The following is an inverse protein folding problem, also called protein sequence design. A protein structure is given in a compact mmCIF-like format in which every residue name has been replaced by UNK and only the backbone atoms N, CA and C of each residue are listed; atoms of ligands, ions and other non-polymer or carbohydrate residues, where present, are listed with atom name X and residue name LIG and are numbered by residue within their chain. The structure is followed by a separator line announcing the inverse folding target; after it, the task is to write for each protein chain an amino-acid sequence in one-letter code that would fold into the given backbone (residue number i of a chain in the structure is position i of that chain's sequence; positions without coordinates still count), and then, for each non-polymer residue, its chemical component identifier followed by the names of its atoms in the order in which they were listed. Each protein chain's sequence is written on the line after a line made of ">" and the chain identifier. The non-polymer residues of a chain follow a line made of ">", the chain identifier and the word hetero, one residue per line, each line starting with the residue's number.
data_IF_765612761589
#
_entry.id   IF_765612761589
#
_cell.length_a   1.000
_cell.length_b   1.000
_cell.length_c   1.000
_cell.angle_alpha   90.00
_cell.angle_beta   90.00
_cell.angle_gamma   90.00
#
_symmetry.space_group_name_H-M   'P 1'
#
loop_
_entity.id
_entity.type
_entity.pdbx_description
1 polymer ?
#
# COMPACT_ATOMS: atom_id res chain seq x y z
N UNK A 1 -7.77 -23.45 -5.57
CA UNK A 1 -7.99 -22.10 -5.86
C UNK A 1 -8.96 -21.80 -6.12
N UNK A 2 -9.63 -22.68 -7.56
CA UNK A 2 -11.02 -21.78 -7.69
C UNK A 2 -12.48 -21.79 -6.42
N UNK A 3 -12.23 -22.45 -5.35
CA UNK A 3 -13.35 -21.68 -4.14
C UNK A 3 -12.81 -20.46 -3.48
N UNK A 4 -11.33 -20.43 -3.79
CA UNK A 4 -11.16 -18.78 -3.24
C UNK A 4 -11.52 -17.58 -4.31
N UNK A 5 -11.20 -18.01 -5.55
CA UNK A 5 -11.49 -16.76 -6.48
C UNK A 5 -13.03 -16.79 -6.40
N UNK A 6 -14.15 -18.14 -6.00
CA UNK A 6 -15.27 -17.89 -6.14
C UNK A 6 -16.19 -17.09 -5.18
N UNK A 7 -14.97 -16.97 -3.99
CA UNK A 7 -15.05 -16.00 -2.57
C UNK A 7 -14.93 -14.83 -3.23
N UNK A 8 -13.67 -14.31 -3.30
CA UNK A 8 -13.18 -13.16 -3.56
C UNK A 8 -14.08 -12.71 -4.59
N UNK A 9 -14.92 -13.25 -5.65
CA UNK A 9 -15.75 -12.78 -6.11
C UNK A 9 -17.00 -12.34 -5.42
N UNK A 10 -17.77 -13.60 -5.14
CA UNK A 10 -18.69 -13.49 -4.10
C UNK A 10 -18.52 -11.99 -3.15
N UNK A 11 -17.34 -11.88 -2.44
CA UNK A 11 -17.47 -11.05 -1.55
C UNK A 11 -17.24 -9.64 -2.13
N UNK A 12 -16.95 -9.38 -3.31
CA UNK A 12 -16.58 -8.47 -4.07
C UNK A 12 -18.17 -7.94 -4.66
N UNK A 13 -18.86 -8.91 -5.31
CA UNK A 13 -20.10 -8.22 -5.26
C UNK A 13 -21.03 -8.14 -4.23
N UNK A 14 -20.92 -8.60 -3.06
CA UNK A 14 -21.30 -8.40 -1.91
C UNK A 14 -20.70 -6.93 -1.42
N UNK A 15 -19.68 -6.79 -1.59
CA UNK A 15 -19.82 -5.06 -0.86
C UNK A 15 -20.06 -4.03 -1.95
N UNK A 16 -20.14 -4.50 -2.99
CA UNK A 16 -20.83 -3.21 -4.25
C UNK A 16 -22.21 -3.14 -3.63
N UNK A 17 -23.13 -4.07 -3.01
CA UNK A 17 -24.60 -4.03 -2.87
C UNK A 17 -24.29 -3.45 -1.56
N UNK A 18 -23.64 -3.90 -0.75
CA UNK A 18 -23.54 -3.40 0.77
C UNK A 18 -23.40 -1.80 0.82
N UNK A 19 -22.22 -1.20 0.11
CA UNK A 19 -21.92 -0.06 0.00
C UNK A 19 -23.54 0.66 -0.85
N UNK A 20 -24.40 0.40 -1.62
CA UNK A 20 -25.04 1.03 -2.09
C UNK A 20 -26.72 1.11 -1.63
N UNK A 21 -26.76 0.04 -0.69
CA UNK A 21 -27.83 -0.23 0.73
C UNK A 21 -27.36 0.27 1.63
N UNK A 22 -25.73 0.53 1.97
CA UNK A 22 -25.73 1.60 3.40
C UNK A 22 -25.74 0.09 4.83
N UNK A 23 -25.05 -1.05 4.33
CA UNK A 23 -25.15 -2.02 5.00
C UNK A 23 -23.55 -2.42 5.21
N UNK A 24 -23.21 -3.02 6.62
CA UNK A 24 -21.60 -4.24 6.36
C UNK A 24 -21.89 -5.26 5.96
N UNK A 25 -21.08 -5.69 5.04
CA UNK A 25 -21.15 -7.24 5.29
C UNK A 25 -19.81 -7.91 5.67
N UNK A 26 -20.54 -9.28 6.37
CA UNK A 26 -19.65 -9.80 6.90
C UNK A 26 -18.85 -11.30 6.20
N UNK A 27 -17.24 -10.54 5.83
CA UNK A 27 -16.56 -11.65 5.30
C UNK A 27 -16.90 -13.28 5.73
N UNK A 28 -17.24 -13.46 6.72
CA UNK A 28 -16.66 -14.73 7.26
C UNK A 28 -17.95 -15.31 7.29
N UNK A 29 -19.17 -14.59 7.13
CA UNK A 29 -20.48 -15.13 7.22
C UNK A 29 -20.74 -15.61 5.70
N UNK A 30 -20.03 -14.64 5.00
CA UNK A 30 -20.31 -14.94 3.36
C UNK A 30 -19.67 -16.17 3.00
N UNK A 31 -18.63 -16.49 3.47
CA UNK A 31 -17.58 -18.20 3.37
C UNK A 31 -18.09 -19.16 3.90
N UNK A 32 -19.22 -18.89 5.50
CA UNK A 32 -19.91 -19.81 5.77
C UNK A 32 -21.14 -20.61 5.01
N UNK A 33 -21.98 -19.36 4.33
CA UNK A 33 -22.50 -19.18 3.66
C UNK A 33 -22.68 -19.98 2.68
N UNK A 34 -21.56 -19.58 1.09
CA UNK A 34 -21.18 -20.45 0.17
C UNK A 34 -20.47 -21.63 0.36
N UNK A 35 -19.97 -22.21 1.64
CA UNK A 35 -19.44 -23.19 1.96
C UNK A 35 -20.45 -24.30 2.19
N UNK A 36 -21.67 -23.48 2.84
CA UNK A 36 -22.94 -24.30 3.44
C UNK A 36 -23.87 -25.28 2.12
N UNK A 37 -23.77 -23.99 0.86
CA UNK A 37 -24.88 -23.62 0.01
C UNK A 37 -24.20 -24.84 -0.80
N UNK A 38 -22.32 -25.02 -0.46
CA UNK A 38 -21.97 -26.17 -1.90
C UNK A 38 -21.96 -27.50 -1.15
N UNK A 39 -22.34 -27.40 0.04
CA UNK A 39 -22.09 -29.11 0.78
C UNK A 39 -23.73 -29.56 0.12
N UNK A 40 -24.80 -28.46 0.73
CA UNK A 40 -25.99 -28.98 0.38
C UNK A 40 -26.48 -29.13 -0.93
N UNK A 41 -25.88 -28.10 -1.79
CA UNK A 41 -25.65 -28.74 -3.52
C UNK A 41 -25.39 -30.05 -3.84
N UNK A 42 -23.96 -30.45 -2.89
CA UNK A 42 -23.53 -31.24 -3.63
C UNK A 42 -24.67 -33.02 -3.86
N UNK A 43 -24.93 -33.19 -2.36
CA UNK A 43 -26.57 -34.02 -1.73
C UNK A 43 -27.49 -33.70 -3.08
N UNK A 44 -27.89 -33.16 -4.11
CA UNK A 44 -28.37 -32.90 -4.72
C UNK A 44 -28.10 -33.07 -6.22
N UNK A 45 -26.68 -32.85 -6.16
CA UNK A 45 -25.65 -33.25 -7.65
C UNK A 45 -26.03 -32.02 -8.47
N UNK A 46 -25.82 -30.96 -7.65
CA UNK A 46 -26.37 -29.68 -8.14
C UNK A 46 -24.50 -28.99 -8.52
N UNK A 47 -24.66 -28.23 -9.83
CA UNK A 47 -23.63 -27.30 -10.11
C UNK A 47 -22.58 -26.49 -8.62
N UNK A 48 -21.84 -26.15 -9.07
CA UNK A 48 -21.38 -25.43 -7.78
C UNK A 48 -21.86 -23.49 -7.78
N UNK A 49 -22.44 -23.64 -6.69
CA UNK A 49 -22.74 -22.46 -6.92
C UNK A 49 -21.77 -21.29 -6.04
N UNK A 50 -21.74 -19.97 -7.17
CA UNK A 50 -20.99 -18.93 -6.98
C UNK A 50 -21.87 -17.88 -6.37
N UNK A 51 -21.60 -16.43 -6.34
CA UNK A 51 -21.51 -15.33 -6.57
C UNK A 51 -21.80 -14.56 -7.65
N UNK A 52 -23.06 -14.63 -8.77
CA UNK A 52 -23.41 -13.79 -9.83
C UNK A 52 -23.52 -12.76 -10.08
N UNK A 53 -22.21 -11.58 -10.08
CA UNK A 53 -22.85 -10.28 -10.80
C UNK A 53 -24.14 -9.66 -11.33
N UNK A 54 -24.13 -10.08 -12.44
CA UNK A 54 -25.46 -10.02 -13.48
C UNK A 54 -26.52 -10.55 -12.66
N UNK A 55 -26.82 -11.50 -11.93
CA UNK A 55 -28.21 -12.24 -11.46
C UNK A 55 -28.62 -10.96 -10.16
N UNK A 56 -27.46 -10.65 -9.87
CA UNK A 56 -27.52 -9.76 -8.61
C UNK A 56 -27.54 -8.48 -8.72
N UNK A 57 -26.78 -7.66 -9.88
CA UNK A 57 -27.09 -6.85 -10.62
C UNK A 57 -28.94 -6.79 -11.03
N UNK A 58 -29.60 -7.19 -11.67
CA UNK A 58 -30.48 -7.64 -12.22
C UNK A 58 -31.72 -7.65 -11.44
N UNK A 59 -31.65 -8.58 -10.02
CA UNK A 59 -32.46 -8.36 -8.86
C UNK A 59 -32.43 -6.74 -8.24
N UNK A 60 -31.16 -6.27 -8.04
CA UNK A 60 -31.12 -5.22 -7.73
C UNK A 60 -31.85 -4.23 -8.36
N UNK A 61 -32.21 -4.24 -9.48
CA UNK A 61 -32.20 -3.01 -10.76
C UNK A 61 -33.91 -3.73 -11.02
N UNK A 62 -34.69 -4.80 -10.66
CA UNK A 62 -35.92 -5.45 -10.21
C UNK A 62 -36.38 -4.52 -8.67
N UNK A 63 -36.06 -4.27 -7.69
CA UNK A 63 -36.50 -3.53 -6.69
C UNK A 63 -36.67 -4.39 -5.51
N UNK A 64 -35.44 -5.66 -6.02
CA UNK A 64 -35.52 -6.15 -4.83
C UNK A 64 -35.14 -5.42 -2.83
N UNK A 65 -35.94 -5.75 -2.42
CA UNK A 65 -36.00 -5.80 -1.15
C UNK A 65 -35.37 -7.23 0.38
N UNK A 66 -35.52 -7.60 -0.02
CA UNK A 66 -35.66 -9.25 0.50
C UNK A 66 -35.06 -10.50 -0.27
N UNK A 67 -34.24 -11.03 1.24
CA UNK A 67 -33.83 -12.45 -0.02
C UNK A 67 -34.41 -13.51 -0.30
N UNK A 68 -35.67 -13.25 -0.26
CA UNK A 68 -37.04 -14.07 -0.55
C UNK A 68 -37.32 -14.09 -1.64
N UNK A 69 -36.70 -12.69 -2.79
CA UNK A 69 -36.59 -12.60 -4.02
C UNK A 69 -35.64 -13.75 -4.55
N UNK A 70 -34.77 -14.46 -3.96
CA UNK A 70 -34.22 -15.82 -4.37
C UNK A 70 -34.41 -16.76 -4.65
N UNK A 71 -35.63 -16.99 -3.68
CA UNK A 71 -36.30 -18.15 -3.14
C UNK A 71 -37.48 -18.10 -4.68
N UNK A 72 -38.16 -17.20 -4.87
CA UNK A 72 -39.10 -17.41 -6.12
C UNK A 72 -38.42 -17.39 -6.98
N UNK A 73 -37.02 -16.47 -7.79
CA UNK A 73 -36.27 -16.58 -8.63
C UNK A 73 -36.18 -18.47 -8.64
N UNK A 74 -35.84 -19.10 -7.67
CA UNK A 74 -35.14 -20.20 -8.07
C UNK A 74 -36.48 -21.43 -8.48
N UNK A 75 -37.55 -20.70 -7.69
CA UNK A 75 -38.61 -21.66 -8.27
C UNK A 75 -39.31 -21.17 -9.58
N UNK A 76 -39.13 -20.12 -10.18
CA UNK A 76 -38.95 -20.03 -11.72
C UNK A 76 -38.22 -20.33 -12.69
N UNK A 77 -36.82 -20.69 -11.98
CA UNK A 77 -36.03 -21.20 -12.76
C UNK A 77 -36.14 -22.89 -12.24
N UNK A 78 -36.86 -23.26 -11.38
CA UNK A 78 -37.03 -24.83 -11.64
C UNK A 78 -38.53 -25.25 -12.89
N UNK A 79 -39.13 -24.61 -12.35
CA UNK A 79 -40.43 -24.39 -13.53
C UNK A 79 -40.05 -24.27 -14.57
N UNK A 80 -39.22 -23.39 -15.29
CA UNK A 80 -38.66 -22.90 -16.73
C UNK A 80 -38.24 -24.05 -17.18
N UNK A 81 -37.08 -24.50 -16.33
CA UNK A 81 -36.23 -25.82 -16.57
C UNK A 81 -36.66 -27.18 -16.67
N UNK A 82 -38.52 -27.37 -15.97
CA UNK A 82 -39.43 -28.63 -16.25
C UNK A 82 -40.50 -28.54 -17.81
N UNK A 83 -41.06 -27.26 -17.68
CA UNK A 83 -41.78 -26.71 -18.74
C UNK A 83 -41.29 -26.20 -20.21
N UNK A 84 -40.55 -25.09 -19.55
CA UNK A 84 -40.09 -24.27 -20.78
C UNK A 84 -38.98 -24.40 -21.49
N UNK A 85 -37.47 -25.51 -21.00
CA UNK A 85 -36.52 -26.07 -21.49
C UNK A 85 -36.63 -26.72 -23.16
N UNK A 86 -37.75 -26.92 -23.85
CA UNK A 86 -37.97 -27.29 -25.32
C UNK A 86 -37.72 -26.36 -25.61
N UNK A 87 -38.45 -25.11 -25.64
CA UNK A 87 -38.53 -23.96 -26.41
C UNK A 87 -36.75 -22.89 -26.49
N UNK A 88 -36.17 -22.96 -24.96
CA UNK A 88 -35.27 -22.54 -25.23
C UNK A 88 -33.91 -23.14 -25.83
N UNK A 89 -33.83 -24.80 -26.05
CA UNK A 89 -33.08 -25.38 -26.88
C UNK A 89 -32.64 -24.83 -28.24
N UNK A 90 -33.79 -23.79 -28.79
CA UNK A 90 -33.04 -23.41 -29.76
C UNK A 90 -32.37 -21.84 -30.03
N UNK A 91 -32.38 -21.59 -28.22
CA UNK A 91 -31.52 -20.31 -28.48
C UNK A 91 -30.16 -19.90 -29.17
N UNK A 92 -30.27 -19.06 -29.99
CA UNK A 92 -28.62 -18.89 -30.62
C UNK A 92 -27.92 -18.58 -29.46
N UNK A 93 -26.51 -18.67 -29.47
CA UNK A 93 -25.23 -18.36 -28.53
C UNK A 93 -25.65 -16.62 -28.37
N UNK A 94 -25.69 -15.92 -29.75
CA UNK A 94 -26.03 -14.41 -29.92
C UNK A 94 -26.68 -13.95 -28.79
N UNK A 95 -28.15 -14.58 -29.11
CA UNK A 95 -29.10 -13.85 -27.43
C UNK A 95 -28.59 -14.12 -26.70
N UNK A 96 -28.41 -15.14 -25.94
CA UNK A 96 -27.26 -15.40 -24.34
C UNK A 96 -26.35 -14.51 -24.12
N UNK A 97 -25.68 -14.01 -25.05
CA UNK A 97 -24.80 -13.00 -25.28
C UNK A 97 -24.97 -12.16 -24.89
N UNK A 98 -26.09 -11.11 -25.79
CA UNK A 98 -26.44 -9.94 -25.58
C UNK A 98 -27.15 -10.08 -24.59
N UNK A 99 -28.10 -10.99 -23.75
CA UNK A 99 -28.85 -10.64 -21.84
C UNK A 99 -27.21 -10.42 -21.42
N UNK A 100 -26.39 -11.24 -21.32
CA UNK A 100 -25.60 -11.21 -20.66
C UNK A 100 -24.47 -9.76 -20.45
N UNK A 101 -24.23 -9.50 -21.60
CA UNK A 101 -23.90 -7.74 -21.93
C UNK A 101 -24.67 -6.66 -21.46
N UNK A 102 -26.19 -6.93 -21.51
CA UNK A 102 -27.41 -6.00 -21.49
C UNK A 102 -27.20 -5.88 -19.40
N UNK A 103 -27.13 -7.51 -19.21
CA UNK A 103 -26.97 -7.44 -17.96
C UNK A 103 -26.08 -6.60 -17.20
N UNK A 104 -24.92 -7.01 -17.93
CA UNK A 104 -23.68 -6.54 -17.15
C UNK A 104 -22.66 -4.70 -17.30
N UNK A 105 -23.39 -4.37 -18.35
CA UNK A 105 -22.84 -2.92 -19.03
C UNK A 105 -22.47 -1.64 -18.49
N UNK A 106 -24.32 -1.29 -17.54
CA UNK A 106 -24.48 -0.73 -16.59
C UNK A 106 -23.63 -0.49 -15.68
N UNK A 107 -22.69 -2.01 -15.04
CA UNK A 107 -21.64 -2.01 -13.96
C UNK A 107 -20.57 -1.74 -14.73
N UNK A 108 -19.93 -1.46 -15.57
CA UNK A 108 -18.86 -0.75 -16.30
C UNK A 108 -18.71 0.62 -15.47
N UNK A 109 -17.79 1.04 -14.57
CA UNK A 109 -17.16 1.90 -13.75
C UNK A 109 -16.09 2.60 -14.62
N UNK A 110 -16.21 3.71 -15.51
CA UNK A 110 -15.53 3.86 -16.34
C UNK A 110 -14.86 5.36 -15.36
N UNK A 111 -15.75 6.07 -14.62
CA UNK A 111 -15.45 7.47 -13.75
C UNK A 111 -14.27 6.50 -12.78
N UNK A 112 -14.51 5.53 -11.72
CA UNK A 112 -13.70 4.72 -11.00
C UNK A 112 -11.73 4.35 -11.75
N UNK A 113 -12.23 3.71 -12.97
CA UNK A 113 -11.25 3.72 -14.07
C UNK A 113 -10.04 5.72 -14.19
N UNK A 114 -10.71 5.74 -14.34
CA UNK A 114 -10.07 7.76 -14.76
C UNK A 114 -9.84 7.94 -13.34
N UNK A 115 -10.53 7.56 -12.29
CA UNK A 115 -10.06 7.88 -10.72
C UNK A 115 -8.68 6.96 -10.42
N UNK A 116 -8.52 6.08 -10.51
CA UNK A 116 -7.38 5.00 -10.70
C UNK A 116 -6.18 5.45 -11.29
N UNK A 117 -6.33 5.61 -12.49
CA UNK A 117 -5.43 6.36 -13.32
C UNK A 117 -4.52 7.91 -12.94
N UNK A 118 -5.84 8.98 -11.87
CA UNK A 118 -5.40 9.88 -11.50
C UNK A 118 -4.57 9.68 -10.32
N UNK A 119 -4.96 9.24 -9.57
CA UNK A 119 -4.58 9.09 -8.25
C UNK A 119 -3.17 7.63 -8.09
N UNK A 120 -3.18 6.73 -8.78
CA UNK A 120 -1.70 5.86 -8.20
C UNK A 120 -1.79 4.87 -10.11
N UNK A 121 -0.81 5.60 -10.27
CA UNK A 121 -0.36 4.83 -11.82
C UNK A 121 -0.25 3.07 -11.69
N UNK A 122 0.67 2.47 -10.93
CA UNK A 122 0.49 1.07 -10.34
C UNK A 122 -1.16 0.02 -10.63
N UNK A 123 -2.05 0.87 -9.97
CA UNK A 123 -3.27 0.40 -9.61
C UNK A 123 -4.06 0.29 -10.63
N UNK A 124 -3.21 1.36 -11.45
CA UNK A 124 -4.24 1.05 -12.99
C UNK A 124 -3.54 0.04 -13.54
N UNK A 125 -2.21 -0.11 -13.85
CA UNK A 125 -2.04 -1.03 -14.31
C UNK A 125 -1.74 -2.58 -14.25
N UNK A 126 -2.36 -2.36 -12.46
CA UNK A 126 -3.42 -3.91 -12.06
C UNK A 126 -4.25 -3.54 -12.68
N UNK A 127 -5.47 -2.93 -12.98
CA UNK A 127 -6.41 -2.75 -13.13
C UNK A 127 -6.43 -3.26 -14.94
N UNK A 128 -6.05 -2.98 -15.43
CA UNK A 128 -5.85 -3.31 -17.07
C UNK A 128 -4.99 -4.56 -17.36
N UNK A 129 -4.02 -4.50 -16.52
CA UNK A 129 -3.58 -6.01 -16.22
C UNK A 129 -4.81 -7.26 -16.15
N UNK A 130 -5.75 -7.04 -15.30
CA UNK A 130 -6.87 -7.77 -14.87
C UNK A 130 -8.49 -7.83 -16.30
N UNK A 131 -8.29 -7.15 -16.59
CA UNK A 131 -9.29 -6.40 -17.63
C UNK A 131 -8.25 -6.92 -18.94
N UNK A 132 -7.25 -7.12 -19.37
CA UNK A 132 -6.79 -7.70 -20.79
C UNK A 132 -6.65 -9.51 -20.01
N UNK A 133 -6.43 -9.96 -19.00
CA UNK A 133 -5.95 -10.92 -18.43
C UNK A 133 -7.32 -11.79 -18.90
N UNK A 134 -8.63 -11.05 -18.52
CA UNK A 134 -9.87 -11.56 -18.45
C UNK A 134 -10.45 -12.03 -19.61
N UNK A 135 -10.29 -11.00 -20.35
CA UNK A 135 -10.38 -10.93 -22.18
C UNK A 135 -9.77 -11.70 -22.78
N UNK A 136 -8.67 -11.91 -22.64
CA UNK A 136 -7.68 -12.52 -23.46
C UNK A 136 -6.98 -14.31 -22.95
N UNK A 137 -7.63 -14.50 -22.03
CA UNK A 137 -7.17 -15.51 -21.29
C UNK A 137 -8.26 -16.53 -20.36
N UNK A 138 -8.24 -16.04 -19.27
CA UNK A 138 -9.73 -16.26 -17.79
C UNK A 138 -9.37 -15.51 -17.14
N UNK A 139 -10.71 -15.79 -16.53
CA UNK A 139 -10.83 -14.62 -14.82
C UNK A 139 -9.81 -15.77 -14.05
N UNK A 140 -9.49 -16.73 -14.01
CA UNK A 140 -8.16 -17.02 -13.17
C UNK A 140 -6.87 -16.38 -13.20
N UNK A 141 -5.96 -16.14 -14.42
CA UNK A 141 -5.08 -15.34 -15.17
C UNK A 141 -5.48 -14.00 -14.79
N UNK A 142 -6.42 -13.32 -15.10
CA UNK A 142 -6.64 -12.22 -14.92
C UNK A 142 -6.49 -11.66 -13.44
N UNK A 143 -7.49 -12.63 -12.56
CA UNK A 143 -6.98 -12.08 -11.22
C UNK A 143 -5.64 -12.06 -10.60
N UNK A 144 -4.82 -13.58 -11.31
CA UNK A 144 -3.70 -13.56 -10.60
C UNK A 144 -2.64 -12.28 -11.51
N UNK A 145 -3.01 -11.77 -12.04
CA UNK A 145 -1.99 -10.93 -12.75
C UNK A 145 -2.02 -9.65 -12.09
N UNK A 146 -3.55 -9.60 -11.80
CA UNK A 146 -3.76 -8.29 -11.16
C UNK A 146 -2.70 -8.39 -9.41
N UNK A 147 -3.81 -9.50 -8.81
CA UNK A 147 -2.87 -9.78 -7.21
C UNK A 147 -1.06 -9.94 -7.04
N UNK A 148 -0.28 -10.02 -8.53
CA UNK A 148 0.92 -10.58 -8.62
C UNK A 148 1.40 -8.94 -8.75
N UNK A 149 0.61 -7.74 -9.55
CA UNK A 149 0.85 -6.75 -9.67
C UNK A 149 1.01 -5.97 -8.23
N UNK A 150 0.12 -6.21 -7.94
CA UNK A 150 -0.21 -5.51 -6.52
C UNK A 150 0.29 -6.01 -5.59
N UNK A 151 0.99 -6.84 -5.13
CA UNK A 151 1.93 -7.67 -4.24
C UNK A 151 3.29 -6.97 -4.72
N UNK A 152 3.67 -7.02 -6.08
CA UNK A 152 4.75 -6.51 -6.37
C UNK A 152 4.77 -4.73 -6.19
N UNK A 153 3.93 -3.95 -5.88
CA UNK A 153 3.69 -2.72 -5.80
C UNK A 153 3.86 -2.55 -4.17
N UNK A 154 3.24 -3.50 -3.64
CA UNK A 154 3.24 -3.56 -2.17
C UNK A 154 4.73 -3.21 -1.58
N UNK A 155 5.55 -4.97 -2.27
CA UNK A 155 7.17 -5.36 -1.91
C UNK A 155 7.97 -3.87 -1.87
N UNK A 156 7.53 -3.73 -3.29
CA UNK A 156 8.59 -2.05 -3.60
C UNK A 156 8.13 -1.48 -2.75
N UNK A 157 7.08 -1.04 -2.60
CA UNK A 157 6.36 0.25 -1.02
C UNK A 157 7.72 -0.24 -0.01
N UNK A 158 7.66 -1.75 0.43
CA UNK A 158 8.20 -1.68 1.23
C UNK A 158 9.73 -1.66 1.73
N UNK A 159 9.76 -2.16 0.10
CA UNK A 159 11.36 -2.55 0.76
C UNK A 159 11.93 -1.04 0.15
N UNK A 160 11.77 -0.04 -0.45
CA UNK A 160 12.10 1.31 -0.87
C UNK A 160 11.49 2.29 -0.07
N UNK A 161 11.41 2.59 1.33
CA UNK A 161 10.30 3.76 1.89
C UNK A 161 11.26 4.84 1.45
N UNK A 162 10.13 6.21 1.32
CA UNK A 162 10.55 7.72 0.74
C UNK A 162 11.79 8.03 2.20
N UNK A 163 12.69 8.31 1.21
CA UNK A 163 13.66 9.45 2.32
C UNK A 163 13.68 10.48 1.77
N UNK A 164 13.34 11.52 2.54
CA UNK A 164 13.27 13.45 2.29
C UNK A 164 14.60 14.06 2.90
N UNK A 165 15.08 14.97 2.19
CA UNK A 165 15.76 15.80 2.72
C UNK A 165 15.40 17.25 3.54
N UNK A 166 15.42 17.61 4.44
CA UNK A 166 15.06 18.89 5.22
C UNK A 166 15.30 19.86 5.36
N UNK A 167 15.38 20.74 5.15
CA UNK A 167 15.25 22.17 5.68
C UNK A 167 14.43 23.05 6.61
N UNK A 168 15.35 24.21 7.42
CA UNK A 168 14.76 25.01 7.93
C UNK A 168 13.52 25.89 7.23
N UNK A 169 12.75 26.12 7.74
CA UNK A 169 11.71 27.10 6.99
C UNK A 169 11.94 28.43 7.90
N UNK A 170 12.85 29.67 7.20
CA UNK A 170 13.27 30.77 7.90
C UNK A 170 12.37 31.34 8.54
N UNK A 171 13.23 31.82 10.09
CA UNK A 171 12.70 32.35 10.65
C UNK A 171 11.89 31.49 11.57
N UNK A 172 11.89 30.27 11.96
CA UNK A 172 11.11 29.06 12.08
C UNK A 172 11.55 28.15 12.86
N UNK A 173 11.63 27.50 14.01
CA UNK A 173 12.11 26.02 14.23
C UNK A 173 11.67 25.11 13.49
N UNK A 174 10.23 25.31 12.71
CA UNK A 174 10.36 24.07 11.87
C UNK A 174 11.34 23.57 10.73
N UNK A 175 11.48 22.44 10.42
CA UNK A 175 12.28 21.56 9.65
C UNK A 175 11.22 21.02 8.30
N UNK A 176 10.99 20.99 7.46
CA UNK A 176 10.31 20.35 6.01
C UNK A 176 10.85 20.01 4.61
N UNK A 177 10.24 18.85 3.96
CA UNK A 177 10.39 18.52 2.47
C UNK A 177 11.55 20.06 1.53
N UNK A 178 12.88 20.10 1.16
CA UNK A 178 12.97 20.97 0.21
C UNK A 178 12.41 20.86 -0.96
N UNK A 179 11.67 19.69 -1.30
CA UNK A 179 11.04 18.74 -2.53
C UNK A 179 9.82 20.33 -2.50
N UNK A 180 9.30 20.10 -1.23
CA UNK A 180 8.03 20.31 -1.46
C UNK A 180 7.77 21.75 -0.66
N UNK A 181 8.89 22.51 -0.52
CA UNK A 181 8.86 23.49 0.62
C UNK A 181 10.29 24.60 -0.25
N UNK A 182 10.35 24.55 -1.25
CA UNK A 182 11.24 25.28 -1.74
C UNK A 182 12.27 26.78 -0.95
N UNK A 183 11.58 26.99 -0.27
CA UNK A 183 11.65 27.90 0.63
C UNK A 183 12.36 27.68 1.91
N UNK A 184 12.48 26.45 2.27
CA UNK A 184 13.39 25.62 3.41
C UNK A 184 14.59 25.72 2.95
N UNK A 185 15.24 26.66 3.62
CA UNK A 185 16.96 26.81 3.87
C UNK A 185 18.11 25.40 4.34
N UNK A 186 18.64 24.61 3.82
CA UNK A 186 19.61 24.01 3.80
C UNK A 186 20.93 24.76 5.20
N UNK A 187 20.89 23.74 6.39
CA UNK A 187 21.83 24.27 7.24
C UNK A 187 23.35 24.13 6.85
N UNK A 188 24.37 25.18 6.60
CA UNK A 188 25.40 24.94 6.35
C UNK A 188 26.48 23.85 7.40
N UNK A 189 26.87 22.79 6.70
CA UNK A 189 27.71 22.09 7.64
C UNK A 189 26.84 20.70 8.03
N UNK A 190 25.63 20.59 7.65
CA UNK A 190 24.40 20.08 8.20
C UNK A 190 23.73 19.04 7.21
N UNK A 191 23.46 17.95 7.36
CA UNK A 191 22.44 17.61 6.65
C UNK A 191 21.55 16.66 7.07
N UNK A 192 20.11 17.15 6.73
CA UNK A 192 19.10 16.43 7.82
C UNK A 192 18.04 14.82 6.61
N UNK A 193 18.76 14.20 7.24
CA UNK A 193 17.36 12.85 5.83
C UNK A 193 16.42 12.78 7.19
N UNK A 194 14.78 12.51 6.71
CA UNK A 194 13.76 12.25 7.17
C UNK A 194 13.50 10.43 6.58
N UNK A 195 13.75 9.89 7.40
CA UNK A 195 12.77 8.27 6.89
C UNK A 195 11.23 7.80 7.03
N UNK A 196 10.68 7.94 5.93
CA UNK A 196 9.22 7.92 6.19
C UNK A 196 8.72 6.42 6.44
N UNK A 197 9.17 5.48 7.36
CA UNK A 197 8.56 4.03 7.59
C UNK A 197 9.66 3.63 8.19
N UNK A 198 8.90 2.69 9.14
CA UNK A 198 9.68 1.50 10.02
C UNK A 198 10.90 0.59 9.35
N UNK A 199 12.01 0.54 9.92
CA UNK A 199 12.77 0.11 9.24
C UNK A 199 13.39 -1.49 9.78
N UNK A 200 12.80 -2.11 8.47
CA UNK A 200 13.10 -3.87 8.96
C UNK A 200 14.43 -4.06 8.18
N UNK A 201 14.47 -5.59 8.26
CA UNK A 201 15.15 -6.59 7.39
C UNK A 201 15.20 -6.34 5.64
N UNK A 202 13.97 -6.11 5.50
CA UNK A 202 13.92 -5.86 4.11
C UNK A 202 13.51 -4.74 3.37
N UNK A 203 14.34 -3.63 4.02
CA UNK A 203 14.32 -1.66 3.65
C UNK A 203 15.40 -1.15 4.40
N UNK A 204 16.10 -2.08 5.36
CA UNK A 204 17.64 -1.46 6.21
C UNK A 204 18.50 -1.02 5.43
N UNK A 205 19.16 -1.69 4.44
CA UNK A 205 19.85 -1.82 3.71
C UNK A 205 19.47 -1.00 2.63
N UNK A 206 18.54 -0.95 2.12
CA UNK A 206 18.34 0.81 1.16
C UNK A 206 18.17 1.88 1.79
N UNK A 207 17.43 1.92 2.98
CA UNK A 207 17.72 3.25 4.11
C UNK A 207 18.80 3.20 4.23
N UNK A 208 19.89 3.10 4.98
CA UNK A 208 21.49 2.89 5.05
C UNK A 208 21.66 3.22 3.75
N UNK A 209 22.01 3.07 2.67
CA UNK A 209 22.86 3.10 1.35
C UNK A 209 21.89 4.60 0.61
N UNK A 210 20.46 5.15 0.58
CA UNK A 210 20.09 5.63 0.41
C UNK A 210 20.14 6.83 0.98
N UNK A 211 20.53 7.61 2.44
CA UNK A 211 21.01 8.12 3.12
C UNK A 211 22.27 8.29 3.13
N UNK A 212 23.46 7.39 3.17
CA UNK A 212 24.20 7.72 2.52
C UNK A 212 24.78 8.48 0.73
N UNK A 213 24.16 7.99 -0.54
CA UNK A 213 23.74 8.54 -1.11
C UNK A 213 23.13 10.24 -1.22
N UNK A 214 22.62 10.47 -0.22
CA UNK A 214 21.73 11.94 0.14
C UNK A 214 23.11 12.97 0.65
N UNK A 215 23.85 12.48 1.58
CA UNK A 215 24.34 12.53 2.30
C UNK A 215 26.03 13.31 0.85
N UNK A 216 26.20 12.27 0.49
CA UNK A 216 27.35 12.40 -1.06
C UNK A 216 26.79 13.16 -1.24
N UNK A 217 25.53 13.58 -2.42
CA UNK A 217 25.16 14.54 -3.34
C UNK A 217 25.11 15.43 -2.82
N UNK A 218 24.48 16.06 -1.46
CA UNK A 218 24.70 17.43 -0.42
C UNK A 218 26.09 17.65 -0.41
N UNK A 219 27.37 16.70 -0.24
CA UNK A 219 28.89 16.94 -0.25
C UNK A 219 29.39 17.41 -1.32
N UNK A 220 28.72 16.95 -2.91
CA UNK A 220 29.20 17.10 -4.00
C UNK A 220 28.14 18.98 -4.65
N UNK A 221 27.25 19.10 -4.03
CA UNK A 221 26.97 20.31 -3.78
C UNK A 221 27.32 21.57 -3.24
N UNK A 222 27.74 21.48 -1.96
CA UNK A 222 28.41 22.03 -0.96
C UNK A 222 29.77 22.25 -1.57
N UNK A 223 30.70 21.44 -2.19
CA UNK A 223 31.91 21.45 -2.23
C UNK A 223 32.05 22.89 -4.04
N UNK A 224 31.07 22.52 -4.95
CA UNK A 224 30.35 23.19 -5.99
C UNK A 224 30.46 24.47 -5.60
N UNK A 225 29.39 24.58 -4.38
CA UNK A 225 28.97 25.91 -3.83
C UNK A 225 30.03 26.72 -3.55
N UNK A 226 31.19 26.02 -2.77
CA UNK A 226 32.19 26.77 -2.03
C UNK A 226 31.77 26.85 -0.45
N UNK A 227 30.90 26.06 -0.34
CA UNK A 227 30.00 25.85 1.36
C UNK A 227 31.29 25.11 1.89
N UNK A 228 30.64 25.07 3.87
CA UNK A 228 31.86 24.60 4.61
C UNK A 228 31.40 22.82 4.63
N UNK A 229 32.57 22.02 4.61
CA UNK A 229 32.43 20.58 4.92
C UNK A 229 31.10 20.11 5.30
N UNK A 230 30.71 19.54 5.34
CA UNK A 230 29.68 18.45 6.21
C UNK A 230 30.04 17.93 7.55
N UNK A 231 29.43 17.92 8.44
CA UNK A 231 30.17 17.58 9.47
C UNK A 231 29.13 16.84 10.49
N UNK A 232 27.87 17.20 10.28
CA UNK A 232 26.62 16.60 10.80
C UNK A 232 25.52 15.59 9.65
N UNK A 233 25.58 14.55 10.33
CA UNK A 233 24.21 13.77 9.63
C UNK A 233 23.12 13.84 10.71
N UNK A 234 22.06 14.34 10.60
CA UNK A 234 20.70 14.32 11.56
C UNK A 234 19.21 13.34 10.64
N UNK A 235 19.48 12.51 11.29
CA UNK A 235 18.36 11.24 10.80
C UNK A 235 17.17 11.86 11.97
N UNK A 236 16.08 11.94 10.85
CA UNK A 236 14.90 12.29 11.60
C UNK A 236 13.97 11.14 11.76
N UNK A 237 13.35 10.78 12.67
CA UNK A 237 13.14 9.05 12.72
C UNK A 237 11.44 9.61 13.32
N UNK A 238 10.69 10.70 13.84
CA UNK A 238 9.07 10.56 14.07
C UNK A 238 8.66 10.00 13.27
N UNK A 239 8.33 9.21 11.86
CA UNK A 239 7.52 8.50 11.00
C UNK A 239 8.11 7.22 11.52
N UNK A 240 9.63 6.94 12.26
CA UNK A 240 9.94 4.90 12.40
C UNK A 240 9.18 5.05 13.43
N UNK A 241 7.87 4.04 13.15
CA UNK A 241 7.67 3.50 14.19
C UNK A 241 8.07 2.42 14.79
N UNK A 242 9.19 1.89 14.26
CA UNK A 242 9.30 0.21 14.44
C UNK A 242 10.88 0.33 13.96
N UNK A 243 11.84 -0.35 14.45
CA UNK A 243 13.33 -0.89 13.86
C UNK A 243 13.17 -2.61 14.23
N UNK A 244 13.62 -3.30 13.64
CA UNK A 244 14.21 -4.59 13.85
C UNK A 244 15.54 -4.82 13.91
N UNK A 245 16.19 -5.71 14.34
CA UNK A 245 17.74 -5.91 14.44
C UNK A 245 18.54 -5.81 13.11
N UNK A 246 17.76 -5.90 12.21
CA UNK A 246 18.50 -5.42 10.76
C UNK A 246 18.84 -4.20 10.92
N UNK A 247 17.79 -3.65 10.68
CA UNK A 247 17.83 -2.09 11.14
C UNK A 247 18.70 -1.50 12.35
N UNK A 248 18.79 -1.76 13.47
CA UNK A 248 19.50 -1.56 14.20
C UNK A 248 21.13 -1.90 13.52
N UNK A 249 21.60 -2.72 12.81
CA UNK A 249 22.93 -3.22 12.62
C UNK A 249 22.77 -1.99 11.02
N UNK A 250 22.11 -1.89 10.50
CA UNK A 250 22.38 -1.09 9.16
C UNK A 250 22.41 0.30 10.21
N UNK A 251 21.73 0.67 10.96
CA UNK A 251 22.14 1.86 11.96
C UNK A 251 23.68 1.99 12.47
N UNK A 252 24.23 0.78 13.04
CA UNK A 252 25.64 0.81 13.48
C UNK A 252 26.50 0.75 12.18
N UNK A 253 26.32 0.27 10.94
CA UNK A 253 26.86 0.23 9.80
C UNK A 253 27.25 1.88 9.40
N UNK A 254 25.66 2.38 9.49
CA UNK A 254 25.76 4.02 9.04
C UNK A 254 26.71 4.69 9.93
N UNK A 255 26.44 4.73 11.65
CA UNK A 255 27.44 5.14 12.46
C UNK A 255 29.00 4.81 12.15
N UNK A 256 29.41 3.48 12.15
CA UNK A 256 30.28 3.21 11.63
C UNK A 256 31.05 3.96 10.02
N UNK A 257 30.20 4.15 9.15
CA UNK A 257 30.83 4.68 7.88
C UNK A 257 31.21 5.99 8.04
N UNK A 258 30.09 6.81 8.80
CA UNK A 258 30.18 8.43 9.46
C UNK A 258 31.11 8.80 9.99
N UNK A 259 31.52 7.80 10.69
CA UNK A 259 33.13 7.89 11.68
C UNK A 259 34.40 7.81 11.07
N UNK A 260 34.20 7.23 10.07
CA UNK A 260 35.40 7.02 9.14
C UNK A 260 35.71 8.40 8.32
N UNK A 261 34.37 9.11 7.80
CA UNK A 261 33.96 10.29 7.01
C UNK A 261 34.77 11.78 8.21
N UNK A 262 34.83 11.36 9.42
CA UNK A 262 35.05 12.51 10.30
C UNK A 262 33.06 13.23 10.16
N UNK A 263 31.96 12.54 10.17
CA UNK A 263 30.67 13.03 9.82
C UNK A 263 30.27 12.76 11.30
N UNK A 264 29.53 13.39 12.23
CA UNK A 264 28.89 12.99 13.40
C UNK A 264 27.70 12.71 13.15
N UNK A 265 27.01 11.49 13.31
CA UNK A 265 25.42 10.68 13.46
C UNK A 265 24.81 10.65 14.13
N UNK A 266 23.57 11.80 14.28
CA UNK A 266 22.48 12.05 15.71
C UNK A 266 21.09 11.45 14.78
N UNK A 267 20.63 11.23 16.18
CA UNK A 267 18.90 11.21 16.30
C UNK A 267 18.01 12.14 16.29
N UNK A 268 17.65 12.25 15.47
CA UNK A 268 16.03 13.12 16.00
C UNK A 268 14.84 12.20 16.36
N UNK A 269 14.22 12.76 17.21
CA UNK A 269 12.95 12.06 17.77
C UNK A 269 13.12 10.75 17.01
N UNK A 270 13.54 9.58 17.85
CA UNK A 270 12.89 7.93 17.55
C UNK A 270 11.51 7.60 18.70
N UNK A 271 10.85 7.13 17.68
CA UNK A 271 9.60 6.51 19.19
C UNK A 271 10.27 5.87 20.16
N UNK A 272 8.89 5.43 21.25
CA UNK A 272 9.50 4.85 22.03
C UNK A 272 10.03 3.47 21.84
N UNK A 273 9.39 2.60 20.95
CA UNK A 273 9.87 1.06 20.67
C UNK A 273 11.26 1.55 19.78
N UNK A 274 11.54 2.30 18.88
CA UNK A 274 12.27 2.68 18.64
C UNK A 274 13.30 3.28 19.97
N UNK A 275 13.79 3.45 20.33
CA UNK A 275 14.42 4.07 21.76
C UNK A 275 14.60 2.71 22.75
N UNK A 276 13.58 2.20 23.27
CA UNK A 276 13.86 0.59 23.59
C UNK A 276 14.75 -0.48 23.14
N UNK A 277 15.07 -0.41 21.53
CA UNK A 277 16.02 -0.74 20.82
C UNK A 277 17.43 -0.75 20.61
N UNK A 278 17.05 0.98 20.48
CA UNK A 278 18.30 1.27 20.69
C UNK A 278 19.25 1.12 22.04
N UNK A 279 18.28 1.09 22.89
CA UNK A 279 19.45 1.01 24.38
C UNK A 279 19.52 -0.15 24.70
N UNK A 280 18.59 -1.41 24.28
CA UNK A 280 18.94 -2.69 24.51
C UNK A 280 19.91 -3.24 23.53
N UNK A 281 20.08 -2.84 22.63
CA UNK A 281 21.71 -3.21 21.18
C UNK A 281 22.81 -2.46 21.26
N UNK A 282 22.01 -1.30 22.74
CA UNK A 282 23.62 -0.81 23.39
C UNK A 282 24.37 0.41 22.24
N UNK A 283 23.43 0.35 20.78
CA UNK A 283 23.82 0.92 19.86
C UNK A 283 23.86 3.31 20.42
N UNK A 284 22.98 3.11 21.74
CA UNK A 284 23.07 4.51 22.23
C UNK A 284 24.68 4.90 22.44
N UNK A 285 24.85 4.06 22.97
CA UNK A 285 26.66 4.09 23.48
C UNK A 285 27.48 4.36 23.11
N UNK A 286 27.73 3.79 21.25
CA UNK A 286 28.56 4.03 20.65
C UNK A 286 28.04 5.44 19.50
N UNK A 287 26.66 5.55 19.84
CA UNK A 287 26.51 6.80 19.15
C UNK A 287 26.47 7.92 19.95
N UNK A 288 26.56 7.68 21.71
CA UNK A 288 26.74 8.78 22.27
C UNK A 288 24.99 9.02 22.81
N UNK A 289 24.75 9.00 24.06
CA UNK A 289 23.68 9.98 24.47
C UNK A 289 23.20 11.17 24.13
N UNK A 290 24.47 12.00 24.07
CA UNK A 290 24.57 13.45 23.89
C UNK A 290 23.74 13.50 22.60
N UNK A 291 23.73 12.79 21.46
CA UNK A 291 23.99 12.58 20.32
C UNK A 291 21.73 12.30 19.62
N UNK A 292 21.12 12.47 20.61
CA UNK A 292 19.47 11.80 20.51
C UNK A 292 19.12 12.51 21.19
N UNK A 293 18.46 13.76 20.01
CA UNK A 293 17.23 14.90 20.75
C UNK A 293 15.98 14.47 20.53
N UNK A 294 15.18 14.98 21.36
CA UNK A 294 13.68 15.14 20.86
C UNK A 294 13.18 15.80 19.86
N UNK A 295 13.84 16.91 19.43
CA UNK A 295 13.61 17.71 18.08
C UNK A 295 14.81 17.72 17.08
N UNK A 296 14.68 18.27 15.90
CA UNK A 296 15.22 18.16 14.91
C UNK A 296 16.15 19.85 15.30
N UNK A 297 15.14 20.44 15.49
CA UNK A 297 15.60 21.95 16.23
C UNK A 297 17.05 22.06 16.90
N UNK A 298 16.50 20.82 17.96
CA UNK A 298 17.37 20.66 19.16
C UNK A 298 19.18 20.28 18.83
N UNK A 299 18.20 19.01 18.07
CA UNK A 299 19.74 18.54 16.73
C UNK A 299 20.75 19.79 16.11
N UNK A 300 20.06 20.55 15.25
CA UNK A 300 20.74 21.77 14.59
C UNK A 300 21.23 22.88 15.54
N UNK A 301 20.76 22.95 16.33
CA UNK A 301 21.16 23.94 17.09
C UNK A 301 22.58 23.88 18.40
N UNK A 302 22.28 22.40 18.28
CA UNK A 302 23.96 21.74 19.20
C UNK A 302 25.09 21.71 18.21
N UNK A 303 24.57 21.06 16.54
CA UNK A 303 25.75 21.18 15.70
C UNK A 303 26.45 22.82 15.60
N UNK A 304 25.28 23.58 15.53
CA UNK A 304 25.78 24.97 14.97
C UNK A 304 26.82 25.33 15.87
N UNK A 305 26.40 25.03 17.13
CA UNK A 305 27.42 25.43 18.87
C UNK A 305 28.66 24.86 18.41
N UNK A 306 28.29 23.47 18.26
CA UNK A 306 29.96 22.53 17.74
C UNK A 306 31.01 23.42 17.18
N UNK A 307 30.05 23.64 15.16
CA UNK A 307 30.79 23.98 14.24
C UNK A 307 31.27 25.48 15.33
N UNK A 308 31.01 26.35 15.54
CA UNK A 308 31.51 27.91 16.24
C UNK A 308 32.70 27.81 17.01
N UNK A 309 32.51 26.30 17.79
CA UNK A 309 33.68 26.48 18.70
C UNK A 309 34.81 25.25 17.88
N UNK A 310 34.94 24.65 16.92
CA UNK A 310 36.11 24.55 16.23
C UNK A 310 36.36 25.20 15.71
N UNK A 311 37.83 25.77 15.82
CA UNK A 311 38.74 26.70 14.97
C UNK A 311 38.86 26.50 13.05
#
# INVERSE_FOLDING_TARGET
>A
ISAMIGLTEAVAIGRTFAALKDYQLDGNKEMVALGTMNIAGSMTSCYIATGSFSRSAVNFMAGCQTPVSNIIMSAVVLLTLLVITPLFKYTPNAILGSIIISAVIGLVDYEAVILIWKVDKMDFISCMGAFFGVVFASVEIGLLIAVSISFAKILLQVTRPRTVLLGNLPGTTIYRNTDQYPEARHIPGVVIVRVDSAIYFSNSNYVRERTLRWLTEEEEKAKAEGQSKINFLIIEMSPVIDIDTSGIHALEDLYKNLKKRDIQLILANPGSIVMEKLLSSKLNEHIGSNNIFLTVADAVRFCTRKSMQEP
#
